data_IF_249495005262
#
_entry.id   IF_249495005262
#
_cell.length_a   1.000
_cell.length_b   1.000
_cell.length_c   1.000
_cell.angle_alpha   90.00
_cell.angle_beta   90.00
_cell.angle_gamma   90.00
#
_symmetry.space_group_name_H-M   'P 1'
#
loop_
_entity.id
_entity.type
_entity.pdbx_description
1 polymer ?
#
# COMPACT_ATOMS: atom_id res chain seq x y z
N UNK A 1 8.97 19.63 -22.68
CA UNK A 1 8.10 18.98 -21.37
C UNK A 1 8.79 19.06 -20.55
N UNK A 2 9.68 19.16 -20.20
CA UNK A 2 10.87 19.00 -18.87
C UNK A 2 10.14 19.32 -17.98
N UNK A 3 9.90 20.82 -17.68
CA UNK A 3 9.79 21.72 -17.24
C UNK A 3 8.10 21.50 -16.42
N UNK A 4 7.61 20.81 -17.01
CA UNK A 4 5.94 20.88 -17.14
C UNK A 4 5.60 19.30 -16.55
N UNK A 5 6.42 18.16 -16.29
CA UNK A 5 6.32 17.23 -15.92
C UNK A 5 6.54 17.51 -14.64
N UNK A 6 7.78 17.91 -14.34
CA UNK A 6 8.66 18.27 -13.01
C UNK A 6 7.76 19.45 -12.24
N UNK A 7 6.71 20.06 -12.42
CA UNK A 7 5.57 20.80 -11.65
C UNK A 7 4.69 19.85 -11.47
N UNK A 8 4.45 19.25 -12.35
CA UNK A 8 3.04 17.99 -11.94
C UNK A 8 3.94 17.22 -10.24
N UNK A 9 4.69 16.50 -10.48
CA UNK A 9 5.27 15.84 -9.82
C UNK A 9 5.92 16.54 -8.46
N UNK A 10 5.87 17.51 -8.18
CA UNK A 10 6.23 18.37 -7.33
C UNK A 10 4.87 18.79 -6.47
N UNK A 11 3.76 18.71 -7.06
CA UNK A 11 2.62 18.86 -6.70
C UNK A 11 1.94 17.90 -6.27
N UNK A 12 2.29 16.61 -6.79
CA UNK A 12 1.71 15.53 -6.30
C UNK A 12 3.14 15.33 -4.24
N UNK A 13 4.01 15.21 -4.71
CA UNK A 13 5.30 15.61 -3.70
C UNK A 13 4.89 16.69 -2.43
N UNK A 14 4.67 17.80 -2.91
CA UNK A 14 3.84 18.56 -1.75
C UNK A 14 2.69 18.32 -1.08
N UNK A 15 1.81 17.62 -2.42
CA UNK A 15 0.25 17.17 -1.64
C UNK A 15 0.45 16.29 -0.93
N UNK A 16 1.36 14.98 -1.08
CA UNK A 16 1.75 14.00 0.15
C UNK A 16 2.11 14.60 1.04
N UNK A 17 3.32 15.43 1.53
CA UNK A 17 3.52 16.20 2.51
C UNK A 17 2.84 16.72 3.44
N UNK A 18 1.98 17.56 2.74
CA UNK A 18 0.63 18.35 3.50
C UNK A 18 -0.20 17.48 3.92
N UNK A 19 -0.99 16.31 3.39
CA UNK A 19 -1.91 15.16 3.74
C UNK A 19 -0.78 14.85 4.47
N UNK A 20 0.53 14.35 5.03
CA UNK A 20 0.73 14.02 5.73
C UNK A 20 1.23 14.25 7.55
N UNK A 21 1.26 16.05 6.92
CA UNK A 21 1.52 16.68 8.26
C UNK A 21 -0.18 17.01 8.56
N UNK A 22 -0.96 17.27 8.12
CA UNK A 22 -1.74 18.03 8.68
C UNK A 22 -3.12 17.80 8.77
N UNK A 23 -3.60 16.39 7.56
CA UNK A 23 -4.40 15.37 7.64
C UNK A 23 -5.51 15.86 6.53
N UNK A 24 -6.08 14.80 5.48
CA UNK A 24 -6.74 15.00 4.53
C UNK A 24 -7.60 16.84 4.46
N UNK A 25 -8.36 16.69 5.38
CA UNK A 25 -9.87 17.43 5.40
C UNK A 25 -9.34 19.00 5.31
N UNK A 26 -7.86 19.11 6.32
CA UNK A 26 -7.05 20.69 6.36
C UNK A 26 -6.14 20.98 4.95
N UNK A 27 -6.08 19.76 3.97
CA UNK A 27 -5.48 20.39 2.77
C UNK A 27 -5.95 21.48 1.66
N UNK A 28 -5.41 22.24 1.30
CA UNK A 28 -5.91 23.41 0.47
C UNK A 28 -4.92 23.41 -0.45
N UNK A 29 -5.49 23.85 -1.91
CA UNK A 29 -4.53 23.87 -3.00
C UNK A 29 -3.30 25.39 -2.80
N UNK A 30 -3.82 26.80 -1.86
CA UNK A 30 -3.14 27.33 -0.78
C UNK A 30 -1.98 26.53 -0.04
N UNK A 31 -2.32 25.55 0.81
CA UNK A 31 -1.41 24.99 1.21
C UNK A 31 -0.17 23.94 0.74
N UNK A 32 -1.03 23.54 -0.37
CA UNK A 32 0.01 22.43 -1.38
C UNK A 32 1.29 23.31 -1.94
N UNK A 33 1.10 24.42 -2.56
CA UNK A 33 1.70 25.71 -2.80
C UNK A 33 2.60 26.10 -2.39
N UNK A 34 2.04 26.44 -0.66
CA UNK A 34 3.01 26.78 0.07
C UNK A 34 4.42 27.12 0.35
N UNK A 35 5.45 27.90 -0.17
CA UNK A 35 7.00 27.79 -0.08
C UNK A 35 7.25 27.17 -1.32
N UNK A 36 6.40 27.20 -1.91
CA UNK A 36 7.24 26.57 -3.47
C UNK A 36 6.87 28.18 -4.81
N UNK A 37 7.76 28.01 -5.64
CA UNK A 37 7.60 28.81 -6.49
C UNK A 37 6.36 28.48 -7.59
N UNK A 38 5.77 27.56 -7.37
CA UNK A 38 4.37 26.90 -8.06
C UNK A 38 3.15 28.19 -7.81
N UNK A 39 2.81 28.68 -9.03
CA UNK A 39 1.46 29.41 -8.87
C UNK A 39 0.31 28.47 -8.73
N UNK A 40 -0.60 29.08 -7.66
CA UNK A 40 -2.10 28.22 -7.87
C UNK A 40 -2.48 27.77 -8.47
N UNK A 41 -2.44 28.81 -9.64
CA UNK A 41 -3.12 28.69 -10.78
C UNK A 41 -2.52 27.25 -11.70
N UNK A 42 -1.73 26.35 -11.70
CA UNK A 42 -0.73 25.94 -12.13
C UNK A 42 -1.17 24.04 -11.97
N UNK A 43 -2.12 23.82 -10.52
CA UNK A 43 -3.34 23.32 -10.26
C UNK A 43 -3.44 22.82 -11.57
N UNK A 44 -4.82 23.83 -11.94
CA UNK A 44 -5.89 23.52 -12.61
C UNK A 44 -5.56 23.52 -14.39
N UNK A 45 -4.53 23.59 -14.56
CA UNK A 45 -3.57 22.67 -15.91
C UNK A 45 -3.55 21.50 -16.33
N UNK A 46 -3.02 20.67 -14.76
CA UNK A 46 -2.63 19.49 -14.54
C UNK A 46 -3.61 18.42 -14.05
N UNK A 47 -4.54 18.92 -13.57
CA UNK A 47 -5.37 18.57 -12.43
C UNK A 47 -6.78 19.40 -12.81
N UNK A 48 -8.10 18.84 -12.30
CA UNK A 48 -9.52 19.23 -13.28
C UNK A 48 -9.66 20.21 -12.01
N UNK A 49 -9.45 19.36 -10.47
CA UNK A 49 -9.45 19.84 -9.38
C UNK A 49 -8.91 19.43 -8.29
N UNK A 50 -9.24 20.20 -7.16
CA UNK A 50 -8.42 19.59 -5.82
C UNK A 50 -8.20 18.25 -5.81
N UNK A 51 -9.53 17.68 -5.74
CA UNK A 51 -10.07 16.11 -5.72
C UNK A 51 -9.20 15.15 -6.46
N UNK A 52 -9.61 15.65 -7.82
CA UNK A 52 -8.22 15.01 -9.32
C UNK A 52 -7.23 14.73 -9.14
N UNK A 53 -6.52 16.21 -8.34
CA UNK A 53 -5.03 15.67 -7.79
C UNK A 53 -5.17 14.75 -6.70
N UNK A 54 -5.75 14.69 -5.44
CA UNK A 54 -6.18 13.57 -4.66
C UNK A 54 -5.83 12.42 -5.25
N UNK A 55 -6.88 12.29 -5.99
CA UNK A 55 -6.90 10.60 -6.93
C UNK A 55 -5.70 10.92 -7.68
N UNK A 56 -4.93 11.75 -8.17
CA UNK A 56 -3.47 11.55 -8.99
C UNK A 56 -2.50 10.84 -7.83
N UNK A 57 -3.04 11.56 -6.41
CA UNK A 57 -1.95 10.98 -5.58
C UNK A 57 -1.85 9.81 -5.28
N UNK A 58 -3.25 9.60 -4.70
CA UNK A 58 -3.81 7.82 -4.43
C UNK A 58 -2.67 6.78 -5.68
N UNK A 59 -3.45 7.01 -6.40
CA UNK A 59 -2.46 6.10 -7.62
C UNK A 59 -0.96 5.75 -7.94
N UNK A 60 -0.66 7.24 -7.77
CA UNK A 60 0.79 6.89 -7.82
C UNK A 60 0.86 6.24 -6.67
N UNK A 61 0.63 6.68 -5.72
CA UNK A 61 1.28 5.67 -4.04
C UNK A 61 0.70 4.16 -4.27
N UNK A 62 -0.48 3.86 -4.77
CA UNK A 62 -1.07 2.26 -4.59
C UNK A 62 0.19 1.93 -6.00
N UNK A 63 0.33 2.50 -7.38
CA UNK A 63 0.97 1.87 -8.16
C UNK A 63 2.19 1.29 -7.59
N UNK A 64 2.90 2.55 -6.78
CA UNK A 64 3.99 2.11 -5.71
C UNK A 64 4.10 0.88 -5.24
N UNK A 65 2.95 0.94 -4.22
CA UNK A 65 2.81 -0.02 -3.28
C UNK A 65 2.43 -1.42 -4.48
N UNK A 66 2.08 -1.66 -5.32
CA UNK A 66 1.56 -2.83 -5.96
C UNK A 66 3.32 -3.26 -6.82
N UNK A 67 3.74 -1.99 -7.38
CA UNK A 67 4.92 -2.63 -8.01
C UNK A 67 6.15 -3.55 -7.03
N UNK A 68 6.18 -3.03 -5.73
CA UNK A 68 6.51 -3.52 -4.20
C UNK A 68 5.99 -5.05 -4.43
N UNK A 69 4.74 -5.31 -4.38
CA UNK A 69 4.04 -6.61 -4.45
C UNK A 69 4.67 -7.64 -5.77
N UNK A 70 4.28 -7.22 -6.91
CA UNK A 70 4.81 -8.09 -7.86
C UNK A 70 6.01 -7.73 -7.62
N UNK A 71 7.08 -7.06 -7.50
CA UNK A 71 8.75 -7.07 -7.37
C UNK A 71 9.18 -8.57 -6.33
N UNK A 72 8.64 -8.34 -5.49
CA UNK A 72 8.58 -9.48 -3.97
C UNK A 72 8.36 -10.78 -4.56
N UNK A 73 7.22 -10.87 -5.62
CA UNK A 73 6.65 -12.27 -5.73
C UNK A 73 7.53 -13.45 -6.36
N UNK A 74 8.14 -13.34 -6.60
CA UNK A 74 9.18 -14.57 -7.01
C UNK A 74 9.54 -15.23 -5.89
N UNK A 75 9.58 -14.73 -4.49
CA UNK A 75 9.86 -15.26 -3.55
C UNK A 75 8.99 -16.51 -2.59
N UNK A 76 7.99 -16.06 -3.54
CA UNK A 76 6.93 -17.19 -3.26
C UNK A 76 7.12 -18.29 -4.11
N UNK A 77 8.10 -18.28 -5.27
CA UNK A 77 7.82 -19.77 -6.20
C UNK A 77 9.05 -20.15 -6.09
N UNK A 78 10.22 -20.16 -4.51
CA UNK A 78 11.01 -20.59 -4.64
C UNK A 78 10.58 -22.15 -3.78
N UNK A 79 10.15 -22.97 -4.25
CA UNK A 79 9.72 -24.42 -3.75
C UNK A 79 10.65 -25.23 -3.37
N UNK A 80 11.91 -24.79 -3.24
CA UNK A 80 12.44 -25.46 -2.15
C UNK A 80 12.59 -25.34 -0.77
N UNK A 81 11.94 -23.88 -0.69
CA UNK A 81 12.03 -23.36 0.65
C UNK A 81 10.42 -24.04 1.17
N UNK A 82 10.34 -24.08 2.65
CA UNK A 82 8.71 -23.68 3.18
C UNK A 82 7.92 -22.53 2.69
N UNK A 83 6.72 -23.30 2.78
CA UNK A 83 5.74 -22.07 1.99
C UNK A 83 5.79 -20.29 3.09
N UNK A 84 5.79 -21.17 4.27
CA UNK A 84 5.88 -20.34 5.66
C UNK A 84 6.97 -19.23 5.70
N UNK A 85 8.22 -20.07 5.37
CA UNK A 85 9.25 -19.50 4.88
C UNK A 85 9.36 -18.43 3.98
N UNK A 86 8.91 -18.88 2.59
CA UNK A 86 8.75 -17.50 1.48
C UNK A 86 7.90 -16.51 1.86
N UNK A 87 6.68 -16.76 2.98
CA UNK A 87 5.40 -16.05 2.62
C UNK A 87 6.36 -14.52 4.06
N UNK A 88 7.22 -15.06 4.79
CA UNK A 88 8.41 -14.26 5.84
C UNK A 88 9.18 -13.04 5.32
N UNK A 89 9.82 -14.12 3.97
CA UNK A 89 10.69 -13.24 3.34
C UNK A 89 9.96 -12.29 2.32
N UNK A 90 8.56 -12.48 1.46
CA UNK A 90 7.82 -11.77 1.30
C UNK A 90 7.43 -10.42 2.32
N UNK A 91 6.90 -11.12 3.04
CA UNK A 91 6.17 -10.08 3.90
C UNK A 91 7.01 -9.18 4.73
N UNK A 92 7.93 -9.38 4.94
CA UNK A 92 9.53 -8.83 5.71
C UNK A 92 9.74 -7.59 4.72
N UNK A 93 9.93 -7.81 3.18
CA UNK A 93 9.95 -7.09 2.17
C UNK A 93 9.09 -5.81 1.94
N UNK A 94 7.96 -6.20 1.79
CA UNK A 94 6.23 -5.20 1.82
C UNK A 94 6.43 -4.34 3.19
N UNK A 95 6.30 -4.97 4.17
CA UNK A 95 6.90 -4.36 5.76
C UNK A 95 8.32 -3.23 5.54
N UNK A 96 9.18 -3.51 5.27
CA UNK A 96 10.43 -2.57 4.60
C UNK A 96 10.34 -1.30 3.89
N UNK A 97 9.34 -1.67 2.73
CA UNK A 97 8.55 -0.59 2.18
C UNK A 97 7.68 0.35 2.63
N UNK A 98 6.77 -0.24 3.62
CA UNK A 98 5.60 0.82 4.07
C UNK A 98 6.04 1.70 5.50
N UNK A 99 7.39 1.18 5.70
CA UNK A 99 8.10 1.81 7.08
C UNK A 99 9.26 2.55 6.62
N UNK A 100 9.61 2.55 5.10
CA UNK A 100 10.73 3.11 4.17
C UNK A 100 10.14 5.16 4.51
N UNK A 101 9.41 5.03 4.51
CA UNK A 101 8.40 6.54 3.98
C UNK A 101 7.43 7.24 4.57
N UNK A 102 7.63 7.42 5.70
CA UNK A 102 6.56 8.09 6.61
C UNK A 102 5.20 9.18 5.91
N UNK A 103 6.18 9.56 5.84
CA UNK A 103 5.12 11.22 4.61
C UNK A 103 4.12 9.97 3.46
N UNK A 104 4.56 8.71 2.58
CA UNK A 104 4.07 8.49 1.84
C UNK A 104 2.94 7.17 2.50
N UNK A 105 3.11 6.54 3.46
CA UNK A 105 2.72 5.58 4.40
C UNK A 105 1.49 6.37 4.62
N UNK A 106 1.40 7.60 5.74
CA UNK A 106 0.54 8.01 5.98
C UNK A 106 -0.54 8.71 4.91
N UNK A 107 0.02 8.95 3.82
CA UNK A 107 -0.90 9.80 3.34
C UNK A 107 -2.10 8.94 2.02
N UNK A 108 -1.47 7.33 2.21
CA UNK A 108 -2.29 6.17 1.45
C UNK A 108 -3.07 6.05 2.46
N UNK A 109 -3.10 6.05 3.95
CA UNK A 109 -3.73 5.29 4.93
C UNK A 109 -5.21 6.58 4.98
N UNK A 110 -4.42 7.76 5.02
CA UNK A 110 -5.59 9.06 5.53
C UNK A 110 -6.25 8.83 4.03
N UNK A 111 -6.01 8.73 2.66
CA UNK A 111 -7.21 8.44 1.66
C UNK A 111 -7.24 7.40 1.44
N UNK A 112 -6.95 6.44 1.89
CA UNK A 112 -7.65 5.05 1.80
C UNK A 112 -8.85 4.96 2.34
N UNK A 113 -8.80 5.49 3.72
CA UNK A 113 -10.58 5.54 4.66
C UNK A 113 -11.20 7.01 4.23
N UNK A 114 -11.13 7.16 3.65
CA UNK A 114 -12.07 8.13 2.90
C UNK A 114 -13.15 7.93 2.28
N UNK A 115 -14.51 8.59 2.73
CA UNK A 115 -15.16 8.75 1.36
C UNK A 115 -14.97 8.86 -0.22
N UNK A 116 -13.72 9.82 -0.27
CA UNK A 116 -13.26 10.00 -1.35
C UNK A 116 -12.91 8.48 -2.16
N UNK A 117 -12.44 7.84 -1.30
CA UNK A 117 -11.69 6.60 -1.73
C UNK A 117 -12.29 5.99 -2.72
N UNK A 118 -13.67 5.69 -1.85
CA UNK A 118 -14.82 4.81 -2.04
C UNK A 118 -15.46 5.22 -3.44
N UNK A 119 -15.40 6.71 -3.82
CA UNK A 119 -16.14 7.29 -4.57
C UNK A 119 -15.62 7.46 -6.06
N UNK A 120 -14.55 7.65 -5.55
CA UNK A 120 -13.64 7.51 -6.84
C UNK A 120 -12.05 6.58 -7.64
N UNK A 121 -11.82 6.23 -6.58
CA UNK A 121 -10.52 5.13 -6.61
C UNK A 121 -10.79 3.66 -6.52
N UNK A 122 -11.73 3.53 -5.33
CA UNK A 122 -11.81 1.78 -5.24
C UNK A 122 -12.07 1.07 -6.34
N UNK A 123 -13.14 1.01 -7.71
CA UNK A 123 -13.44 0.62 -8.85
C UNK A 123 -11.74 0.45 -9.24
N UNK A 124 -10.95 1.68 -9.57
CA UNK A 124 -9.84 1.46 -10.52
C UNK A 124 -8.68 0.76 -9.24
N UNK A 125 -8.74 1.08 -8.26
CA UNK A 125 -8.03 0.16 -6.97
C UNK A 125 -8.08 -1.65 -7.28
N UNK A 126 -9.46 -1.78 -7.47
CA UNK A 126 -8.84 -3.13 -7.61
C UNK A 126 -8.75 -4.03 -8.79
N UNK A 127 -8.97 -2.88 -9.86
CA UNK A 127 -8.49 -3.51 -11.42
C UNK A 127 -7.67 -3.76 -11.22
N UNK A 128 -6.22 -2.50 -10.91
CA UNK A 128 -5.27 -2.54 -10.88
C UNK A 128 -4.42 -3.42 -10.37
N UNK A 129 -4.83 -3.90 -9.17
CA UNK A 129 -4.77 -5.90 -8.05
C UNK A 129 -4.77 -6.62 -8.92
N UNK A 130 -6.22 -6.72 -9.88
CA UNK A 130 -6.35 -8.10 -10.62
C UNK A 130 -5.08 -9.06 -10.82
N UNK A 131 -4.20 -8.40 -12.16
CA UNK A 131 -2.77 -9.27 -11.93
C UNK A 131 -2.28 -9.77 -11.40
N UNK A 132 -2.18 -9.03 -9.85
CA UNK A 132 -1.80 -10.05 -8.55
C UNK A 132 -2.46 -10.72 -8.09
N UNK A 133 -3.48 -11.01 -7.69
CA UNK A 133 -4.49 -11.73 -7.96
C UNK A 133 -4.99 -12.99 -8.52
N UNK A 134 -4.47 -13.19 -10.09
CA UNK A 134 -4.47 -14.09 -10.44
C UNK A 134 -3.09 -15.04 -10.14
N UNK A 135 -2.11 -14.17 -9.36
CA UNK A 135 -1.17 -15.10 -9.61
C UNK A 135 -0.82 -15.50 -7.81
N UNK A 136 -1.51 -14.77 -7.16
CA UNK A 136 -1.63 -15.16 -5.76
C UNK A 136 -2.88 -16.24 -5.52
N UNK A 137 -3.96 -16.38 -6.07
CA UNK A 137 -4.95 -17.26 -6.33
C UNK A 137 -3.80 -19.23 -6.43
N UNK A 138 -3.16 -19.29 -7.09
CA UNK A 138 -2.51 -20.35 -7.52
C UNK A 138 -1.84 -21.34 -5.53
N UNK A 139 -1.68 -19.77 -4.33
CA UNK A 139 -1.43 -20.49 -3.43
C UNK A 139 -2.38 -20.62 -1.95
N UNK A 140 -3.66 -20.35 -3.33
CA UNK A 140 -4.81 -20.62 -1.72
C UNK A 140 -5.72 -21.90 -2.30
N UNK A 141 -7.19 -22.02 -1.57
CA UNK A 141 -7.78 -23.14 -1.85
C UNK A 141 -8.82 -22.37 -2.48
N UNK A 142 -9.75 -23.19 -3.77
CA UNK A 142 -10.41 -22.35 -4.73
C UNK A 142 -11.68 -21.84 -4.04
N UNK A 143 -12.32 -21.57 -2.79
CA UNK A 143 -13.01 -21.32 -1.96
C UNK A 143 -12.72 -19.53 -1.78
N UNK A 144 -11.37 -19.49 -1.58
CA UNK A 144 -10.63 -18.78 -1.06
C UNK A 144 -10.98 -17.30 -1.45
N UNK A 145 -11.53 -15.99 -0.78
CA UNK A 145 -11.77 -15.13 -1.37
C UNK A 145 -9.99 -14.15 -1.71
N UNK A 146 -9.27 -14.53 -2.35
CA UNK A 146 -8.20 -13.60 -2.69
C UNK A 146 -8.05 -12.32 -2.30
N UNK A 147 -9.31 -11.78 -2.81
CA UNK A 147 -9.10 -10.44 -2.37
C UNK A 147 -9.27 -9.73 -0.99
N UNK A 148 -9.79 -10.31 -0.68
CA UNK A 148 -10.55 -10.31 0.58
C UNK A 148 -9.00 -10.54 1.45
N UNK A 149 -8.51 -11.83 1.30
CA UNK A 149 -7.12 -11.94 1.90
C UNK A 149 -6.40 -11.06 1.96
N UNK A 150 -5.76 -10.69 0.31
CA UNK A 150 -4.97 -9.08 -0.10
C UNK A 150 -5.35 -8.17 0.94
N UNK A 151 -6.09 -7.55 1.09
CA UNK A 151 -6.82 -6.67 1.60
C UNK A 151 -6.61 -6.72 3.20
N UNK A 152 -7.24 -8.04 3.59
CA UNK A 152 -6.82 -8.19 5.08
C UNK A 152 -5.09 -8.16 5.64
N UNK A 153 -4.35 -8.46 4.46
CA UNK A 153 -2.85 -8.95 5.07
C UNK A 153 -2.38 -6.84 4.68
N UNK A 154 -2.73 -6.36 3.42
CA UNK A 154 -2.54 -5.27 3.51
C UNK A 154 -3.08 -4.30 4.97
N UNK A 155 -4.47 -4.26 5.14
CA UNK A 155 -5.00 -3.73 6.08
C UNK A 155 -4.00 -3.78 7.41
N UNK A 156 -3.81 -4.83 7.85
CA UNK A 156 -3.09 -5.37 9.14
C UNK A 156 -1.54 -4.62 9.18
N UNK A 157 -1.07 -4.74 7.96
CA UNK A 157 0.61 -4.50 7.72
C UNK A 157 0.41 -2.69 7.91
N UNK A 158 -0.36 -1.98 7.10
CA UNK A 158 -0.64 -0.43 7.19
C UNK A 158 -0.94 -0.10 8.26
N UNK A 159 -1.94 -0.89 9.08
CA UNK A 159 -2.47 -0.04 10.33
C UNK A 159 -1.31 -0.27 11.24
N UNK A 160 -0.02 -1.35 11.75
CA UNK A 160 0.91 -1.28 12.36
C UNK A 160 1.92 0.18 11.60
N UNK A 161 2.08 -0.14 10.35
CA UNK A 161 3.00 0.68 9.71
C UNK A 161 3.05 2.17 10.24
N UNK A 162 1.48 2.70 9.89
CA UNK A 162 0.94 4.06 10.63
C UNK A 162 1.55 3.91 11.85
N UNK A 163 1.34 2.93 13.04
CA UNK A 163 1.29 3.43 14.56
C UNK A 163 2.84 3.04 14.52
N UNK A 164 4.32 2.73 13.65
CA UNK A 164 5.28 2.92 13.46
C UNK A 164 5.53 4.14 13.52
N UNK A 165 5.16 4.81 12.50
CA UNK A 165 5.13 6.41 11.92
C UNK A 165 4.94 7.19 13.11
N UNK A 166 3.95 7.25 14.05
CA UNK A 166 3.39 7.99 14.49
C UNK A 166 3.99 7.65 16.29
N UNK A 167 5.32 6.93 16.18
CA UNK A 167 5.66 6.94 17.16
C UNK A 167 4.78 5.97 18.90
N UNK A 168 3.84 5.35 18.10
CA UNK A 168 2.80 4.62 19.51
C UNK A 168 3.57 3.34 19.64
N UNK A 169 4.52 2.97 19.04
CA UNK A 169 5.52 1.52 19.22
C UNK A 169 6.80 1.74 20.07
N UNK A 170 6.85 0.68 20.62
CA UNK A 170 8.13 0.65 21.57
C UNK A 170 9.36 0.48 20.82
N UNK A 171 10.93 0.93 20.50
CA UNK A 171 11.66 0.84 20.15
C UNK A 171 12.55 -0.49 20.62
N UNK A 172 12.29 -1.21 21.19
CA UNK A 172 12.68 -2.72 21.61
C UNK A 172 12.11 -3.99 21.46
N UNK A 173 11.28 -3.83 20.07
CA UNK A 173 10.46 -5.02 19.58
C UNK A 173 10.90 -5.77 18.10
N UNK A 174 10.52 -6.63 18.03
CA UNK A 174 10.93 -7.47 16.60
C UNK A 174 9.25 -7.10 15.62
N UNK A 175 9.31 -5.90 15.54
CA UNK A 175 7.66 -5.62 14.96
C UNK A 175 7.62 -6.77 13.54
N UNK A 176 8.65 -6.69 12.72
CA UNK A 176 8.47 -7.60 11.45
C UNK A 176 7.94 -8.76 11.32
N UNK A 177 8.34 -9.40 12.91
CA UNK A 177 7.99 -10.94 13.24
C UNK A 177 6.85 -10.65 13.67
N UNK A 178 6.73 -10.06 14.75
CA UNK A 178 4.86 -9.95 15.00
C UNK A 178 4.15 -9.81 14.28
N UNK A 179 4.00 -9.04 13.56
CA UNK A 179 3.13 -8.65 12.29
C UNK A 179 3.32 -9.89 11.30
N UNK A 180 4.43 -10.23 10.83
CA UNK A 180 4.06 -11.86 9.92
C UNK A 180 3.64 -12.65 10.88
N UNK A 181 3.78 -13.04 11.95
CA UNK A 181 2.80 -13.96 12.96
C UNK A 181 0.96 -13.68 12.75
N UNK A 182 1.04 -12.43 13.10
CA UNK A 182 -0.27 -11.94 12.97
C UNK A 182 -0.86 -11.88 11.39
N UNK A 183 -0.50 -11.60 10.97
CA UNK A 183 -0.84 -11.47 9.25
C UNK A 183 -0.95 -13.28 8.62
N UNK A 184 0.12 -14.10 9.16
CA UNK A 184 0.17 -15.42 8.30
C UNK A 184 -0.52 -16.32 9.15
N UNK A 185 -1.07 -16.30 10.52
CA UNK A 185 -1.97 -17.19 11.37
C UNK A 185 -3.50 -16.66 11.03
N UNK A 186 -3.38 -15.36 10.28
CA UNK A 186 -5.12 -15.30 9.74
C UNK A 186 -5.18 -16.08 8.71
N UNK A 187 -4.35 -16.25 8.28
CA UNK A 187 -4.72 -16.51 6.46
C UNK A 187 -3.93 -18.47 6.08
N UNK A 188 -3.25 -18.65 7.07
CA UNK A 188 -2.88 -19.90 7.02
C UNK A 188 -3.59 -21.34 7.06
N UNK A 189 -5.19 -20.88 7.19
CA UNK A 189 -6.09 -21.68 6.99
C UNK A 189 -6.49 -21.92 5.39
N UNK A 190 -6.28 -20.87 4.69
CA UNK A 190 -6.61 -20.65 3.15
C UNK A 190 -5.72 -20.97 2.11
N UNK A 191 -4.39 -21.80 2.71
CA UNK A 191 -3.43 -22.18 1.67
C UNK A 191 -3.81 -23.31 1.15
N UNK A 192 -3.40 -24.18 0.27
CA UNK A 192 -3.44 -25.50 -0.49
C UNK A 192 -2.92 -26.54 0.27
N UNK A 193 -3.37 -27.08 0.98
CA UNK A 193 -2.32 -28.26 1.48
C UNK A 193 -1.73 -28.91 0.56
N UNK A 194 0.12 -28.89 0.71
CA UNK A 194 0.95 -29.06 0.06
C UNK A 194 0.52 -31.11 0.55
N UNK A 195 0.74 -31.76 -0.69
CA UNK A 195 0.33 -33.20 -1.14
C UNK A 195 1.32 -34.13 0.29
N UNK A 196 1.99 -33.44 1.14
CA UNK A 196 2.98 -33.81 2.21
C UNK A 196 2.32 -33.76 3.63
N UNK A 197 1.11 -32.79 3.85
CA UNK A 197 0.29 -33.04 4.78
C UNK A 197 -1.02 -34.08 4.69
N UNK A 198 -1.33 -34.39 3.39
CA UNK A 198 -2.22 -35.58 3.52
C UNK A 198 -1.92 -36.89 3.69
N UNK A 199 -0.60 -36.71 4.24
CA UNK A 199 0.20 -38.62 4.72
C UNK A 199 0.00 -38.45 6.19
N UNK A 200 -0.92 -37.57 6.95
CA UNK A 200 -0.70 -37.82 8.45
C UNK A 200 -2.26 -37.77 8.62
N UNK A 201 -3.24 -37.96 7.93
CA UNK A 201 -4.42 -38.43 8.63
C UNK A 201 -5.00 -39.56 8.01
#
# INVERSE_FOLDING_TARGET
MLKHQNVRDRLIDNTIRIIAENGFDKTTTKAIVSGTDINEAYIYRDFTDKEDLFVKVFDRLDEELLDQLIQHLPVLYMEELELKLRCRVYFEAIWRFMTSNKEKCLTFVRYYYTPYFEKYSATKHKQRYQPLLEKFSNFFIDEADVWMILNHILNVMLDFATKVHNDQMSKDDNYPEHIFRVVYNSIEQYFKKTQEQSKNH
#
